data_IF_514349741125
#
_entry.id   IF_514349741125
#
_cell.length_a   1.000
_cell.length_b   1.000
_cell.length_c   1.000
_cell.angle_alpha   90.00
_cell.angle_beta   90.00
_cell.angle_gamma   90.00
#
_symmetry.space_group_name_H-M   'P 1'
#
loop_
_entity.id
_entity.type
_entity.pdbx_description
1 polymer ?
#
# COMPACT_ATOMS: atom_id res chain seq x y z
N UNK A 1 36.40 3.80 -18.39
CA UNK A 1 34.76 2.85 -18.75
C UNK A 1 33.34 3.18 -18.58
N UNK A 2 32.44 3.49 -19.52
CA UNK A 2 31.30 3.43 -19.47
C UNK A 2 30.31 2.19 -19.25
N UNK A 3 30.46 1.58 -18.28
CA UNK A 3 29.58 0.06 -18.52
C UNK A 3 28.45 0.34 -18.66
N UNK A 4 27.88 -0.11 -20.23
CA UNK A 4 26.63 -0.17 -20.46
C UNK A 4 26.04 -1.07 -19.70
N UNK A 5 24.71 -0.83 -19.10
CA UNK A 5 23.86 -1.14 -18.34
C UNK A 5 23.26 -2.79 -19.14
N UNK A 6 23.80 -3.66 -20.60
CA UNK A 6 23.32 -4.53 -21.28
C UNK A 6 23.43 -5.82 -21.03
N UNK A 7 24.66 -5.99 -19.97
CA UNK A 7 25.20 -7.70 -19.95
C UNK A 7 25.31 -7.99 -18.93
N UNK A 8 24.26 -7.87 -18.56
CA UNK A 8 23.84 -8.32 -16.90
C UNK A 8 22.05 -8.60 -17.16
N UNK A 9 22.06 -9.74 -17.59
CA UNK A 9 20.81 -10.17 -17.54
C UNK A 9 20.46 -11.55 -16.39
N UNK A 10 21.18 -10.90 -15.33
CA UNK A 10 21.52 -12.32 -14.86
C UNK A 10 20.68 -11.73 -13.06
N UNK A 11 19.86 -13.16 -12.75
CA UNK A 11 19.05 -12.60 -11.54
C UNK A 11 20.08 -12.31 -10.72
N UNK A 12 19.69 -11.51 -9.12
CA UNK A 12 20.30 -11.25 -8.17
C UNK A 12 19.82 -12.25 -7.17
N UNK A 13 20.85 -12.75 -6.26
CA UNK A 13 20.48 -13.80 -4.77
C UNK A 13 20.28 -12.92 -3.66
N UNK A 14 19.51 -12.86 -3.32
CA UNK A 14 19.28 -12.47 -1.80
C UNK A 14 18.68 -13.49 -0.86
N UNK A 15 18.96 -13.53 0.93
CA UNK A 15 18.43 -14.26 1.80
C UNK A 15 16.93 -13.50 1.84
N UNK A 16 15.55 -14.45 1.89
CA UNK A 16 14.76 -14.35 2.90
C UNK A 16 14.72 -14.22 4.26
N UNK A 17 14.72 -13.51 5.05
CA UNK A 17 14.44 -13.55 6.17
C UNK A 17 12.99 -14.35 6.60
N UNK A 18 13.15 -15.00 8.02
CA UNK A 18 12.09 -16.12 8.60
C UNK A 18 11.11 -15.28 8.79
N UNK A 19 10.84 -14.04 8.89
CA UNK A 19 9.31 -13.14 9.34
C UNK A 19 8.91 -12.97 8.44
N UNK A 20 9.50 -12.91 7.06
CA UNK A 20 8.13 -13.48 5.55
C UNK A 20 8.83 -14.81 4.26
N UNK A 21 8.96 -15.66 5.48
CA UNK A 21 9.18 -16.69 4.40
C UNK A 21 7.96 -17.21 3.60
N UNK A 22 6.98 -17.40 4.67
CA UNK A 22 5.80 -17.84 4.00
C UNK A 22 5.12 -16.59 3.01
N UNK A 23 5.48 -15.42 3.28
CA UNK A 23 4.72 -14.72 2.62
C UNK A 23 5.49 -14.40 0.76
N UNK A 24 6.86 -14.98 0.80
CA UNK A 24 7.24 -14.96 -0.10
C UNK A 24 7.46 -16.52 -1.26
N UNK A 25 7.12 -15.77 -2.67
CA UNK A 25 6.92 -17.65 -3.33
C UNK A 25 7.32 -16.61 -5.07
N UNK A 26 7.54 -17.54 -5.63
CA UNK A 26 7.88 -17.05 -7.38
C UNK A 26 6.65 -16.29 -7.61
N UNK A 27 7.03 -15.21 -8.22
CA UNK A 27 6.39 -14.09 -8.91
C UNK A 27 6.14 -12.92 -7.84
N UNK A 28 6.49 -12.84 -6.56
CA UNK A 28 6.45 -12.48 -5.74
C UNK A 28 7.38 -10.69 -5.99
N UNK A 29 6.51 -9.97 -5.60
CA UNK A 29 7.42 -8.22 -5.31
C UNK A 29 8.07 -8.34 -4.09
N UNK A 30 9.17 -8.19 -4.34
CA UNK A 30 10.25 -7.67 -3.23
C UNK A 30 10.88 -6.49 -3.05
N UNK A 31 10.95 -5.85 -2.19
CA UNK A 31 11.96 -4.59 -1.59
C UNK A 31 13.24 -5.31 -1.59
N UNK A 32 14.06 -4.68 -1.98
CA UNK A 32 16.19 -5.36 -1.89
C UNK A 32 16.71 -4.39 -2.23
N UNK A 33 17.75 -4.26 -1.55
CA UNK A 33 18.88 -3.47 -1.25
C UNK A 33 19.57 -3.33 -2.12
N UNK A 34 19.65 -2.74 -3.28
CA UNK A 34 20.86 -2.66 -4.91
C UNK A 34 21.59 -1.35 -4.94
N UNK A 35 22.87 -1.74 -4.42
CA UNK A 35 23.87 -0.36 -4.03
C UNK A 35 23.56 0.15 -2.89
N UNK A 36 23.11 1.66 -3.49
CA UNK A 36 22.69 2.71 -2.50
C UNK A 36 21.80 2.97 -2.73
N UNK A 37 20.69 2.12 -3.51
CA UNK A 37 19.21 2.68 -3.72
C UNK A 37 18.09 0.88 -2.88
N UNK A 38 17.78 1.37 -2.84
CA UNK A 38 16.08 0.40 -2.27
C UNK A 38 15.96 0.66 -3.61
N UNK A 39 15.18 -0.97 -4.21
CA UNK A 39 14.44 -1.34 -5.39
C UNK A 39 13.18 -1.95 -5.14
N UNK A 40 12.36 -1.94 -5.74
CA UNK A 40 11.04 -3.22 -6.03
C UNK A 40 11.77 -4.42 -7.00
N UNK A 41 12.00 -5.47 -6.81
CA UNK A 41 12.09 -6.65 -7.55
C UNK A 41 11.12 -7.80 -7.73
N UNK A 42 11.22 -8.51 -8.50
CA UNK A 42 10.44 -9.99 -9.14
C UNK A 42 11.12 -11.02 -8.80
N UNK A 43 10.55 -11.94 -8.01
CA UNK A 43 10.80 -13.01 -7.53
C UNK A 43 10.76 -13.92 -8.51
N UNK A 44 12.03 -14.82 -9.51
CA UNK A 44 12.11 -15.64 -10.56
C UNK A 44 12.21 -16.87 -10.30
N UNK A 45 12.77 -16.63 -8.86
CA UNK A 45 13.58 -18.50 -8.39
C UNK A 45 13.73 -18.40 -6.95
N UNK A 46 13.09 -19.21 -6.19
CA UNK A 46 13.58 -19.34 -4.46
C UNK A 46 14.27 -20.97 -4.83
N UNK A 47 15.22 -21.05 -3.74
CA UNK A 47 16.42 -22.04 -3.64
C UNK A 47 16.97 -22.32 -2.52
N UNK A 48 17.57 -23.08 -1.89
CA UNK A 48 17.75 -23.29 -0.71
C UNK A 48 19.01 -23.42 -0.15
N UNK A 49 20.24 -22.68 -1.21
CA UNK A 49 21.40 -22.61 -1.48
C UNK A 49 21.71 -21.57 -2.67
N UNK A 50 22.93 -20.93 -2.15
CA UNK A 50 23.55 -19.85 -3.19
C UNK A 50 24.73 -20.42 -3.34
N UNK A 51 25.70 -20.13 -4.58
CA UNK A 51 26.73 -20.16 -5.26
C UNK A 51 27.79 -19.16 -4.67
N UNK A 52 27.15 -18.05 -4.08
CA UNK A 52 27.89 -16.55 -3.39
C UNK A 52 27.45 -16.89 -2.09
N UNK A 53 29.29 -16.46 -1.50
CA UNK A 53 29.02 -16.52 -0.21
C UNK A 53 27.84 -15.94 0.92
N UNK A 54 27.24 -16.35 1.63
CA UNK A 54 26.15 -15.82 2.65
C UNK A 54 26.44 -14.85 2.93
N UNK A 55 27.76 -14.03 3.32
CA UNK A 55 27.71 -12.42 4.21
C UNK A 55 27.64 -11.40 3.04
N UNK A 56 28.12 -11.89 1.64
CA UNK A 56 27.99 -10.88 0.20
C UNK A 56 26.48 -10.97 -0.19
N UNK A 57 25.54 -11.87 0.47
CA UNK A 57 24.34 -12.03 0.00
C UNK A 57 23.25 -10.94 0.97
N UNK A 58 22.99 -9.87 0.40
CA UNK A 58 22.22 -8.98 0.99
C UNK A 58 20.17 -9.93 1.73
N UNK A 59 20.00 -9.06 2.48
CA UNK A 59 18.80 -9.88 2.75
C UNK A 59 17.54 -9.31 1.88
N UNK A 60 16.42 -9.65 2.16
CA UNK A 60 14.82 -9.09 1.58
C UNK A 60 14.40 -8.32 2.34
N UNK A 61 13.93 -7.05 2.38
CA UNK A 61 13.51 -5.97 3.33
C UNK A 61 12.32 -6.42 3.50
N UNK A 62 11.37 -6.76 2.53
CA UNK A 62 9.77 -7.65 2.82
C UNK A 62 9.39 -7.44 1.47
N UNK A 63 7.85 -7.70 1.67
CA UNK A 63 7.09 -8.30 0.31
C UNK A 63 6.49 -6.51 0.17
N UNK A 64 6.22 -6.56 -1.21
CA UNK A 64 4.83 -5.54 -1.40
C UNK A 64 3.76 -6.81 -1.98
N UNK A 65 2.47 -6.72 -1.12
CA UNK A 65 1.69 -7.64 -1.39
C UNK A 65 0.22 -7.54 -1.95
N UNK A 66 0.47 -6.03 -2.54
CA UNK A 66 -0.73 -5.41 -4.15
C UNK A 66 -0.64 -6.48 -4.97
N UNK A 67 0.52 -6.65 -5.72
CA UNK A 67 0.92 -7.54 -6.93
C UNK A 67 1.85 -8.47 -6.87
N UNK A 68 0.95 -9.94 -7.65
CA UNK A 68 2.01 -11.36 -7.84
C UNK A 68 1.77 -11.06 -8.98
N UNK A 69 2.80 -11.60 -9.72
CA UNK A 69 2.85 -12.49 -11.10
C UNK A 69 2.82 -14.18 -10.92
N UNK A 70 1.47 -14.72 -11.71
CA UNK A 70 0.98 -15.52 -11.39
C UNK A 70 1.86 -16.47 -12.32
N UNK A 71 1.70 -18.13 -12.39
CA UNK A 71 2.72 -18.80 -12.63
C UNK A 71 2.42 -18.87 -14.55
N UNK A 72 1.26 -18.78 -15.06
CA UNK A 72 1.17 -18.67 -16.52
C UNK A 72 2.29 -17.05 -17.14
N UNK A 73 2.05 -16.28 -16.72
CA UNK A 73 2.09 -14.98 -16.85
C UNK A 73 4.19 -15.10 -16.52
N UNK A 74 4.45 -15.81 -15.88
CA UNK A 74 5.65 -16.21 -15.36
C UNK A 74 6.82 -16.90 -16.97
N UNK A 75 6.03 -18.23 -16.85
CA UNK A 75 6.29 -19.19 -18.40
C UNK A 75 5.72 -18.17 -19.25
N UNK A 76 4.84 -17.10 -20.22
CA UNK A 76 4.82 -16.43 -20.88
C UNK A 76 6.22 -15.42 -21.02
N UNK A 77 6.67 -14.73 -20.08
CA UNK A 77 7.56 -14.28 -19.47
C UNK A 77 9.00 -14.80 -20.05
N UNK A 78 9.10 -16.18 -19.73
CA UNK A 78 10.17 -16.63 -20.04
C UNK A 78 10.76 -17.11 -21.58
N UNK A 79 9.13 -17.57 -22.21
CA UNK A 79 9.12 -18.36 -23.47
C UNK A 79 9.41 -16.82 -24.43
N UNK A 80 9.49 -15.32 -23.96
CA UNK A 80 9.26 -14.37 -24.81
C UNK A 80 10.70 -13.84 -24.41
N UNK A 81 11.18 -13.66 -23.30
CA UNK A 81 12.53 -13.52 -23.21
C UNK A 81 13.37 -14.65 -23.93
N UNK A 82 13.10 -15.91 -24.00
CA UNK A 82 13.92 -16.47 -25.30
C UNK A 82 14.13 -16.69 -26.35
N UNK A 83 12.44 -16.28 -26.83
CA UNK A 83 12.32 -16.03 -28.29
C UNK A 83 13.00 -14.94 -28.89
N UNK A 84 12.65 -13.95 -28.19
CA UNK A 84 12.89 -12.56 -28.32
C UNK A 84 14.53 -12.25 -27.70
N UNK A 85 14.98 -12.34 -27.91
CA UNK A 85 16.29 -12.52 -27.22
C UNK A 85 16.87 -11.79 -26.14
N UNK A 86 15.79 -11.74 -25.38
CA UNK A 86 15.30 -10.44 -24.36
C UNK A 86 15.54 -10.49 -22.80
N UNK A 87 15.61 -9.62 -21.87
CA UNK A 87 15.83 -9.69 -20.47
C UNK A 87 14.49 -10.27 -19.95
N UNK A 88 14.66 -11.32 -19.51
CA UNK A 88 13.97 -11.96 -18.66
C UNK A 88 13.23 -11.02 -17.46
N UNK A 89 13.81 -10.11 -16.62
CA UNK A 89 13.47 -8.79 -16.21
C UNK A 89 12.41 -7.71 -17.23
N UNK A 90 12.62 -7.75 -18.27
CA UNK A 90 12.02 -6.95 -19.20
C UNK A 90 10.43 -7.59 -19.58
N UNK A 91 10.54 -8.73 -19.59
CA UNK A 91 9.53 -9.74 -19.90
C UNK A 91 8.38 -9.52 -18.75
N UNK A 92 9.24 -9.70 -17.61
CA UNK A 92 8.58 -9.95 -16.54
C UNK A 92 7.43 -8.69 -16.39
N UNK A 93 8.51 -7.44 -16.43
CA UNK A 93 7.99 -5.96 -15.58
C UNK A 93 6.35 -5.96 -16.99
N UNK A 94 6.22 -5.84 -18.13
CA UNK A 94 5.00 -6.39 -18.89
C UNK A 94 3.93 -6.80 -17.91
N UNK A 95 3.96 -7.42 -17.61
CA UNK A 95 2.93 -8.19 -16.37
C UNK A 95 2.90 -7.09 -15.29
N UNK A 96 3.25 -6.02 -15.43
CA UNK A 96 3.17 -5.27 -14.33
C UNK A 96 1.84 -4.02 -14.52
N UNK A 97 1.22 -3.29 -13.38
CA UNK A 97 -0.06 -2.68 -13.99
C UNK A 97 0.76 -1.60 -14.36
N UNK A 98 -0.02 -0.01 -15.55
CA UNK A 98 0.32 0.97 -15.78
C UNK A 98 1.24 1.45 -14.68
N UNK A 99 2.21 2.63 -15.20
CA UNK A 99 2.44 3.08 -14.35
C UNK A 99 3.36 2.63 -12.53
N UNK A 100 3.61 1.44 -12.29
CA UNK A 100 4.15 0.33 -11.44
C UNK A 100 5.59 0.72 -11.41
N UNK A 101 5.96 2.27 -10.30
CA UNK A 101 7.34 1.80 -9.95
C UNK A 101 8.19 1.21 -9.33
N UNK A 102 9.00 0.62 -10.12
CA UNK A 102 10.17 -0.24 -9.49
C UNK A 102 11.29 0.42 -8.76
N UNK A 103 11.60 1.53 -8.69
CA UNK A 103 12.34 1.77 -7.63
C UNK A 103 11.86 2.52 -6.21
N UNK A 104 12.18 2.43 -5.01
CA UNK A 104 11.62 2.74 -3.85
C UNK A 104 11.38 4.35 -4.04
N UNK A 105 10.83 4.76 -4.14
CA UNK A 105 10.22 6.21 -3.58
C UNK A 105 10.14 6.29 -2.55
N UNK A 106 10.38 7.43 -1.18
CA UNK A 106 10.37 7.32 -0.12
C UNK A 106 9.02 7.49 0.37
N UNK A 107 7.37 7.60 -0.57
CA UNK A 107 6.34 7.40 -0.56
C UNK A 107 5.90 5.95 -0.81
N UNK A 108 6.00 4.52 0.24
CA UNK A 108 4.40 4.02 -0.46
C UNK A 108 3.39 4.87 -0.99
N UNK A 109 2.90 4.69 -2.00
CA UNK A 109 1.48 5.73 -2.27
C UNK A 109 1.00 4.87 -0.70
N UNK A 110 1.01 6.35 0.16
CA UNK A 110 -0.05 5.91 1.47
C UNK A 110 -1.58 5.19 0.82
N UNK A 111 -1.70 4.24 1.69
CA UNK A 111 -3.07 4.32 1.87
C UNK A 111 -3.97 5.45 2.51
N UNK A 112 -4.74 5.81 1.57
CA UNK A 112 -5.21 7.15 1.78
C UNK A 112 -5.55 6.69 3.31
N UNK A 113 -5.36 6.73 4.88
CA UNK A 113 -5.71 6.81 5.74
C UNK A 113 -7.02 7.65 5.78
N UNK A 114 -8.25 6.92 5.99
CA UNK A 114 -9.15 7.92 6.14
C UNK A 114 -9.85 8.11 7.56
N UNK A 115 -10.04 9.29 8.13
CA UNK A 115 -10.80 9.37 9.55
C UNK A 115 -12.39 9.23 9.12
N UNK A 116 -12.54 8.17 9.88
CA UNK A 116 -14.47 8.18 10.07
C UNK A 116 -14.55 7.99 11.46
N UNK A 117 -15.78 9.11 11.58
CA UNK A 117 -16.26 9.15 13.01
C UNK A 117 -17.51 8.78 12.46
N UNK A 118 -17.83 8.34 14.23
CA UNK A 118 -18.77 8.18 14.66
C UNK A 118 -19.72 8.69 16.31
N UNK A 119 -20.52 8.49 16.18
CA UNK A 119 -21.47 8.44 17.62
C UNK A 119 -20.69 7.07 18.19
N UNK A 120 -20.13 8.50 19.41
CA UNK A 120 -19.98 7.20 20.73
C UNK A 120 -21.11 7.09 22.01
N UNK A 121 -21.42 5.75 22.59
CA UNK A 121 -22.12 5.48 23.27
C UNK A 121 -21.86 6.21 24.61
N UNK A 122 -22.60 7.61 24.82
CA UNK A 122 -22.65 8.47 25.93
C UNK A 122 -23.31 8.30 26.83
N UNK A 123 -22.69 8.11 27.93
CA UNK A 123 -23.57 8.15 29.72
C UNK A 123 -24.59 9.19 29.80
N UNK A 124 -24.08 10.64 29.45
CA UNK A 124 -25.03 11.67 29.56
C UNK A 124 -25.78 12.30 28.59
N UNK A 125 -26.99 12.78 28.67
CA UNK A 125 -27.94 13.37 27.51
C UNK A 125 -27.01 14.62 26.97
N UNK A 126 -26.65 14.70 25.30
CA UNK A 126 -25.64 15.72 25.10
C UNK A 126 -26.57 17.10 24.54
N UNK A 127 -28.11 17.33 24.71
CA UNK A 127 -28.95 18.01 24.14
C UNK A 127 -28.46 19.78 25.13
N UNK A 128 -28.25 19.38 26.70
CA UNK A 128 -27.66 20.64 27.38
C UNK A 128 -26.61 21.44 26.89
N UNK A 129 -25.14 20.56 26.50
CA UNK A 129 -24.29 20.92 25.74
C UNK A 129 -24.46 20.87 24.43
N UNK A 130 -25.26 21.34 23.70
CA UNK A 130 -25.30 21.52 22.48
C UNK A 130 -26.86 22.56 22.24
N UNK A 131 -26.80 23.00 23.32
CA UNK A 131 -28.00 24.14 23.22
C UNK A 131 -27.19 25.65 22.97
N UNK A 132 -25.54 25.40 23.52
CA UNK A 132 -25.30 26.87 22.67
C UNK A 132 -24.56 26.30 21.64
N UNK A 133 -24.11 25.37 21.07
CA UNK A 133 -23.38 25.29 20.32
C UNK A 133 -23.45 24.48 18.54
N UNK A 134 -24.19 25.42 18.21
CA UNK A 134 -25.21 25.27 16.54
C UNK A 134 -24.30 23.90 15.71
N UNK A 135 -22.67 24.61 15.57
CA UNK A 135 -22.05 23.74 14.78
C UNK A 135 -21.70 22.44 15.39
N UNK A 136 -21.46 22.11 16.55
CA UNK A 136 -21.44 21.06 17.02
C UNK A 136 -22.62 20.07 16.90
N UNK A 137 -24.04 20.77 16.83
CA UNK A 137 -25.38 20.78 17.04
C UNK A 137 -25.17 19.50 15.86
N UNK A 138 -25.15 20.48 14.60
CA UNK A 138 -25.29 19.81 13.53
C UNK A 138 -24.32 18.45 12.97
N UNK A 139 -23.55 18.36 13.54
CA UNK A 139 -22.64 17.00 13.37
C UNK A 139 -23.44 16.31 14.16
N UNK A 140 -23.49 16.10 15.17
CA UNK A 140 -24.80 14.82 15.90
C UNK A 140 -25.56 14.54 15.29
N UNK A 141 -26.12 15.59 14.60
CA UNK A 141 -27.89 15.29 14.06
C UNK A 141 -27.41 14.58 12.81
N UNK A 142 -26.42 15.24 12.35
CA UNK A 142 -25.99 13.69 10.87
C UNK A 142 -25.52 12.79 11.58
N UNK A 143 -24.51 12.39 12.37
CA UNK A 143 -24.35 11.35 12.94
C UNK A 143 -25.10 10.51 13.27
N UNK A 144 -26.29 11.03 14.03
CA UNK A 144 -27.89 10.34 14.22
C UNK A 144 -28.04 9.81 13.08
N UNK A 145 -28.26 10.40 11.85
CA UNK A 145 -29.12 9.57 10.87
C UNK A 145 -28.18 9.14 9.96
N UNK A 146 -26.73 9.58 9.38
CA UNK A 146 -25.77 8.63 9.15
C UNK A 146 -24.98 7.93 9.78
N UNK A 147 -24.49 7.05 10.33
CA UNK A 147 -23.87 6.02 11.24
C UNK A 147 -22.54 6.24 11.34
N UNK A 148 -22.24 6.78 10.17
CA UNK A 148 -20.46 6.58 10.77
C UNK A 148 -20.19 7.77 8.83
N UNK A 149 -19.34 8.46 9.11
CA UNK A 149 -18.64 9.35 8.11
C UNK A 149 -17.85 9.94 7.54
N UNK A 150 -16.83 10.52 6.82
CA UNK A 150 -15.75 10.58 6.67
C UNK A 150 -15.49 11.68 7.05
N UNK A 151 -14.24 12.56 7.55
CA UNK A 151 -13.65 14.09 7.90
C UNK A 151 -14.65 14.55 6.67
N UNK A 152 -14.29 14.82 5.34
CA UNK A 152 -14.15 15.42 4.67
C UNK A 152 -15.68 16.02 4.52
N UNK A 153 -16.50 14.96 3.66
CA UNK A 153 -17.69 14.59 3.89
C UNK A 153 -18.39 15.38 5.00
N UNK A 154 -18.22 14.30 6.22
CA UNK A 154 -18.79 15.49 7.47
C UNK A 154 -19.11 16.71 7.42
N UNK A 155 -17.51 17.32 7.51
CA UNK A 155 -17.66 19.11 7.43
C UNK A 155 -18.01 19.83 6.55
N UNK A 156 -18.25 18.93 5.24
CA UNK A 156 -18.86 19.40 3.94
C UNK A 156 -20.79 19.76 4.00
N UNK A 157 -21.25 18.45 4.80
CA UNK A 157 -22.38 18.41 4.85
C UNK A 157 -22.82 19.27 5.90
N UNK A 158 -22.17 19.31 6.65
CA UNK A 158 -22.52 20.11 8.18
C UNK A 158 -22.46 21.33 8.31
N UNK A 159 -21.36 22.29 7.20
CA UNK A 159 -20.95 23.37 7.23
C UNK A 159 -20.01 23.77 8.09
N UNK A 160 -19.78 22.60 8.80
CA UNK A 160 -18.87 23.21 9.66
C UNK A 160 -17.56 22.84 10.31
N UNK A 161 -16.58 23.53 11.06
CA UNK A 161 -15.30 23.50 11.32
C UNK A 161 -15.00 22.96 11.95
N UNK A 162 -13.16 22.42 11.62
CA UNK A 162 -12.65 21.20 12.45
C UNK A 162 -12.48 20.96 13.93
N UNK A 163 -12.75 22.39 14.61
CA UNK A 163 -12.48 22.56 15.25
C UNK A 163 -13.51 22.01 16.02
N UNK A 164 -15.28 22.25 15.84
CA UNK A 164 -16.18 21.79 16.27
C UNK A 164 -16.48 20.34 16.96
N UNK A 165 -15.19 19.47 15.82
CA UNK A 165 -15.46 18.15 15.55
C UNK A 165 -14.46 17.87 16.42
N UNK A 166 -13.47 18.55 16.65
CA UNK A 166 -12.45 17.94 17.28
C UNK A 166 -12.32 18.32 18.92
N UNK A 167 -13.64 18.83 19.45
CA UNK A 167 -13.90 19.23 20.58
C UNK A 167 -15.02 18.20 21.16
N UNK A 168 -15.47 17.86 20.17
CA UNK A 168 -16.61 16.64 20.45
C UNK A 168 -16.15 15.67 20.59
N UNK A 169 -14.61 15.37 19.85
CA UNK A 169 -14.01 14.38 19.63
C UNK A 169 -13.42 13.72 22.03
N UNK A 170 -12.95 15.41 21.98
CA UNK A 170 -12.34 15.68 23.39
C UNK A 170 -13.36 15.38 24.52
N UNK A 171 -15.01 15.21 23.99
CA UNK A 171 -15.72 15.70 25.22
C UNK A 171 -16.12 13.98 25.00
N UNK A 172 -15.78 12.82 24.17
CA UNK A 172 -16.21 11.58 24.09
C UNK A 172 -17.87 11.64 22.76
N UNK A 173 -17.82 12.85 22.87
CA UNK A 173 -19.32 13.06 21.86
C UNK A 173 -19.75 12.21 20.81
N UNK A 174 -17.94 11.61 20.15
CA UNK A 174 -18.09 11.13 19.02
C UNK A 174 -16.68 10.07 19.38
N UNK A 175 -16.25 9.01 17.78
CA UNK A 175 -15.19 8.16 18.39
C UNK A 175 -14.51 8.42 16.74
N UNK A 176 -13.27 8.53 16.99
CA UNK A 176 -12.44 8.62 15.41
C UNK A 176 -12.11 6.75 14.90
N UNK A 177 -12.78 6.49 13.78
CA UNK A 177 -11.96 5.29 13.80
C UNK A 177 -10.80 5.55 12.45
N UNK A 178 -9.88 4.74 12.55
CA UNK A 178 -8.94 4.60 11.18
C UNK A 178 -9.23 4.01 10.09
N UNK A 179 -9.86 3.92 9.03
CA UNK A 179 -9.74 3.03 7.62
C UNK A 179 -9.15 2.98 6.19
N UNK A 180 -8.56 1.98 6.47
CA UNK A 180 -7.80 1.91 5.31
C UNK A 180 -8.58 1.77 3.89
N UNK A 181 -8.50 2.36 3.18
CA UNK A 181 -9.05 2.54 1.62
C UNK A 181 -8.04 2.26 0.73
N UNK A 182 -8.14 1.19 0.03
CA UNK A 182 -7.72 0.06 -0.85
C UNK A 182 -8.07 1.13 -2.06
N UNK A 183 -7.42 1.53 -2.74
CA UNK A 183 -7.53 2.26 -3.91
C UNK A 183 -7.82 1.07 -4.20
N UNK A 184 -9.48 1.33 -5.76
CA UNK A 184 -9.79 0.30 -6.63
C UNK A 184 -9.43 0.88 -7.67
N UNK A 185 -8.14 0.07 -8.60
CA UNK A 185 -7.96 0.15 -9.46
C UNK A 185 -9.07 -0.27 -10.32
N UNK A 186 -10.03 0.44 -10.57
CA UNK A 186 -11.44 -0.23 -11.22
C UNK A 186 -10.58 0.39 -12.84
N UNK A 187 -10.83 -0.52 -13.82
CA UNK A 187 -9.95 -0.23 -15.45
C UNK A 187 -11.42 0.07 -15.75
N UNK A 188 -12.08 1.10 -15.38
CA UNK A 188 -13.31 1.55 -16.22
C UNK A 188 -12.44 2.26 -17.59
N UNK A 189 -12.57 1.84 -18.49
CA UNK A 189 -12.10 3.10 -19.82
C UNK A 189 -10.82 1.82 -20.46
N UNK A 190 -11.79 0.56 -20.96
CA UNK A 190 -11.05 0.34 -22.62
C UNK A 190 -12.10 -0.21 -23.27
#
# INVERSE_FOLDING_TARGET
>A
MNIRTSEIDSAFDYIIPENIQNDVKKGSVVIVPFGKKTLKGIVSRIKNHSSFDSEKIKAVKGVFADYNIGREQIKLAHWMSYYYIGSMGNALRLFMPPGFNFKETKKIPALKKKKIYKLSQFTENPEIYLKSRPSQKKIIEFLENVPQSEKEELLRKTGSNPWSLNQLLKKGYISEQSLTVKKDFSYDDY
#
